data_IF_410263418702
#
_entry.id   IF_410263418702
#
_cell.length_a   1.000
_cell.length_b   1.000
_cell.length_c   1.000
_cell.angle_alpha   90.00
_cell.angle_beta   90.00
_cell.angle_gamma   90.00
#
_symmetry.space_group_name_H-M   'P 1'
#
loop_
_entity.id
_entity.type
_entity.pdbx_description
1 polymer ?
#
# COMPACT_ATOMS: atom_id res chain seq x y z
N UNK A 1 18.04 3.93 -3.89
CA UNK A 1 18.31 3.85 -2.63
C UNK A 1 17.33 4.03 -1.56
N UNK A 2 16.95 5.35 -2.03
CA UNK A 2 15.26 6.03 -0.99
C UNK A 2 14.64 5.36 -1.01
N UNK A 3 13.47 5.04 -2.22
CA UNK A 3 12.47 3.76 -2.29
C UNK A 3 12.43 2.91 -1.54
N UNK A 4 13.74 1.91 -1.54
CA UNK A 4 14.05 0.60 -0.85
C UNK A 4 13.64 1.07 0.51
N UNK A 5 14.57 2.12 1.15
CA UNK A 5 14.91 1.97 2.21
C UNK A 5 13.11 2.69 3.15
N UNK A 6 12.26 3.06 2.23
CA UNK A 6 11.04 3.36 2.77
C UNK A 6 10.62 1.86 3.15
N UNK A 7 10.45 0.88 1.45
CA UNK A 7 9.75 0.11 2.30
C UNK A 7 10.26 -0.88 3.30
N UNK A 8 11.23 -0.99 3.64
CA UNK A 8 11.90 -1.97 4.72
C UNK A 8 11.42 -0.77 6.17
N UNK A 9 11.56 0.19 5.90
CA UNK A 9 10.92 0.74 7.38
C UNK A 9 9.78 0.36 7.13
N UNK A 10 8.27 -0.03 6.47
CA UNK A 10 7.30 -0.06 6.49
C UNK A 10 7.36 -1.65 6.94
N UNK A 11 8.02 -2.78 6.42
CA UNK A 11 8.04 -4.04 7.02
C UNK A 11 8.39 -4.46 8.21
N UNK A 12 9.11 -3.03 9.04
CA UNK A 12 9.78 -3.35 10.22
C UNK A 12 8.53 -2.69 11.02
N UNK A 13 7.90 -1.40 10.29
CA UNK A 13 6.57 -1.11 10.96
C UNK A 13 5.55 -2.39 11.09
N UNK A 14 5.42 -3.46 10.02
CA UNK A 14 4.68 -4.10 10.54
C UNK A 14 4.58 -5.17 11.09
N UNK A 15 5.77 -5.70 11.32
CA UNK A 15 6.75 -6.40 12.06
C UNK A 15 6.14 -5.91 13.79
N UNK A 16 6.36 -4.68 14.23
CA UNK A 16 5.99 -4.07 15.28
C UNK A 16 4.68 -3.74 15.85
N UNK A 17 3.72 -4.03 14.63
CA UNK A 17 2.57 -3.88 14.97
C UNK A 17 1.60 -4.97 15.03
N UNK A 18 2.11 -5.50 14.83
CA UNK A 18 1.27 -7.61 14.66
C UNK A 18 1.67 -8.54 15.43
N UNK A 19 0.99 -8.87 16.49
CA UNK A 19 1.27 -10.04 17.07
C UNK A 19 1.78 -11.14 16.75
N UNK A 20 3.07 -12.13 17.04
CA UNK A 20 3.90 -12.72 16.15
C UNK A 20 2.83 -13.99 15.63
N UNK A 21 1.45 -14.11 16.01
CA UNK A 21 1.16 -15.52 15.57
C UNK A 21 0.18 -15.15 14.02
N UNK A 22 -0.27 -13.64 13.98
CA UNK A 22 -1.21 -12.68 12.46
C UNK A 22 0.15 -12.24 11.79
N UNK A 23 1.02 -11.76 12.02
CA UNK A 23 2.28 -11.30 11.41
C UNK A 23 2.64 -11.94 9.66
N UNK A 24 2.45 -13.12 10.21
CA UNK A 24 2.19 -14.06 8.69
C UNK A 24 1.13 -14.09 7.88
N UNK A 25 -0.22 -13.37 8.23
CA UNK A 25 -1.17 -13.63 7.71
C UNK A 25 -1.58 -11.94 7.28
N UNK A 26 -0.64 -11.08 8.03
CA UNK A 26 -0.84 -9.46 7.37
C UNK A 26 -0.28 -9.04 6.86
N UNK A 27 0.81 -9.87 6.93
CA UNK A 27 2.17 -9.68 5.47
C UNK A 27 1.79 -10.47 4.03
N UNK A 28 0.98 -11.61 4.48
CA UNK A 28 0.62 -12.56 3.10
C UNK A 28 -0.41 -11.27 2.42
N UNK A 29 -1.60 -11.41 3.20
CA UNK A 29 -2.38 -10.33 2.69
C UNK A 29 -1.95 -9.14 1.81
N UNK A 30 -1.16 -8.11 2.45
CA UNK A 30 -0.57 -6.77 1.73
C UNK A 30 0.03 -7.31 0.66
N UNK A 31 1.03 -8.60 0.65
CA UNK A 31 1.58 -8.78 -0.70
C UNK A 31 1.00 -9.44 -1.39
N UNK A 32 -0.31 -10.08 -1.63
CA UNK A 32 -1.27 -10.83 -2.14
C UNK A 32 -1.97 -9.86 -3.03
N UNK A 33 -2.76 -8.42 -2.10
CA UNK A 33 -3.00 -7.37 -2.47
C UNK A 33 -1.71 -6.47 -3.57
N UNK A 34 -0.80 -6.65 -3.06
CA UNK A 34 0.19 -6.24 -4.14
C UNK A 34 0.39 -6.61 -5.10
N UNK A 35 0.49 -7.51 -5.28
CA UNK A 35 0.24 -8.78 -6.94
C UNK A 35 -0.83 -8.36 -7.54
N UNK A 36 -2.16 -8.30 -6.76
CA UNK A 36 -2.85 -8.33 -7.78
C UNK A 36 -3.29 -6.57 -8.26
N UNK A 37 -2.97 -5.88 -7.36
CA UNK A 37 -3.00 -4.57 -8.42
C UNK A 37 -1.41 -4.27 -8.99
N UNK A 38 -0.42 -5.16 -8.94
CA UNK A 38 0.19 -5.34 -10.58
C UNK A 38 -0.39 -5.94 -11.39
N UNK A 39 -1.16 -6.91 -11.26
CA UNK A 39 -2.11 -7.31 -12.18
C UNK A 39 -2.82 -6.94 -13.00
N UNK A 40 -3.77 -6.42 -12.30
CA UNK A 40 -4.38 -5.23 -12.73
C UNK A 40 -4.20 -3.85 -13.34
N UNK A 41 -2.98 -3.65 -13.23
CA UNK A 41 -2.29 -2.40 -13.38
C UNK A 41 -2.20 -1.94 -15.08
N UNK A 42 -1.54 -2.86 -15.20
CA UNK A 42 -1.05 -3.06 -16.88
C UNK A 42 -2.35 -3.09 -17.83
N UNK A 43 -3.26 -3.97 -17.24
CA UNK A 43 -4.27 -4.39 -18.44
C UNK A 43 -5.86 -3.15 -18.16
N UNK A 44 -5.52 -2.64 -16.71
CA UNK A 44 -6.54 -1.36 -17.24
C UNK A 44 -5.85 -0.16 -17.61
N UNK A 45 -4.42 0.29 -17.75
CA UNK A 45 -3.43 0.90 -18.57
C UNK A 45 -3.78 0.39 -20.34
N UNK A 46 -3.70 -0.39 -20.23
CA UNK A 46 -3.99 -0.95 -21.74
C UNK A 46 -5.54 -0.89 -22.37
N UNK A 47 -6.50 -1.25 -22.20
CA UNK A 47 -7.85 -0.70 -22.31
C UNK A 47 -8.25 0.59 -22.45
N UNK A 48 -7.35 1.59 -21.79
CA UNK A 48 -7.55 3.38 -21.81
C UNK A 48 -6.85 3.69 -22.85
N UNK A 49 -5.02 2.90 -22.90
CA UNK A 49 -4.83 3.56 -24.00
C UNK A 49 -5.62 3.49 -25.50
N UNK A 50 -6.26 2.14 -25.25
CA UNK A 50 -6.91 1.94 -26.94
C UNK A 50 -8.03 2.62 -27.26
N UNK A 51 -8.39 3.21 -26.47
CA UNK A 51 -9.70 3.94 -26.68
C UNK A 51 -10.01 5.33 -26.64
N UNK A 52 -9.02 6.23 -25.45
CA UNK A 52 -9.18 7.86 -25.10
C UNK A 52 -7.55 8.27 -24.77
N UNK A 53 -6.47 7.77 -25.48
CA UNK A 53 -5.38 8.40 -25.31
C UNK A 53 -4.12 8.19 -24.07
N UNK A 54 -3.48 8.22 -24.17
CA UNK A 54 -2.19 8.55 -22.66
C UNK A 54 -2.51 9.55 -22.20
N UNK A 55 -3.57 10.58 -22.11
CA UNK A 55 -3.55 11.58 -20.85
C UNK A 55 -4.68 11.28 -19.85
N UNK A 56 -5.60 10.26 -20.31
CA UNK A 56 -6.80 10.00 -19.41
C UNK A 56 -6.07 8.64 -18.84
N UNK A 57 -4.59 8.18 -18.89
CA UNK A 57 -4.01 6.79 -18.39
C UNK A 57 -3.77 7.57 -17.42
N UNK A 58 -3.26 9.04 -17.32
CA UNK A 58 -1.92 9.68 -16.93
C UNK A 58 -3.35 10.33 -15.38
N UNK A 59 -4.11 10.61 -16.11
CA UNK A 59 -5.68 11.47 -14.74
C UNK A 59 -6.25 10.16 -13.92
N UNK A 60 -6.28 8.95 -14.84
CA UNK A 60 -6.81 7.86 -13.60
C UNK A 60 -5.48 7.27 -12.91
N UNK A 61 -4.46 6.99 -12.85
CA UNK A 61 -2.91 6.99 -12.11
C UNK A 61 -3.54 7.89 -10.98
N UNK A 62 -3.39 9.14 -11.40
CA UNK A 62 -3.61 10.18 -10.52
C UNK A 62 -4.56 10.17 -9.55
N UNK A 63 -5.79 10.07 -9.80
CA UNK A 63 -7.39 9.87 -8.72
C UNK A 63 -6.63 8.31 -8.11
N UNK A 64 -5.97 7.06 -8.53
CA UNK A 64 -5.93 6.10 -7.46
C UNK A 64 -4.59 6.07 -6.67
N UNK A 65 -3.68 7.71 -6.89
CA UNK A 65 -2.70 7.65 -6.05
C UNK A 65 -3.46 8.63 -5.13
N UNK A 66 -4.58 8.98 -5.67
CA UNK A 66 -5.23 10.49 -4.73
C UNK A 66 -6.07 9.82 -3.17
N UNK A 67 -6.77 8.48 -4.13
CA UNK A 67 -7.20 7.80 -3.16
C UNK A 67 -6.61 7.04 -2.58
N UNK A 68 -5.47 6.63 -2.90
CA UNK A 68 -4.34 5.63 -1.91
C UNK A 68 -3.61 6.70 -0.89
N UNK A 69 -3.51 7.96 -1.35
CA UNK A 69 -2.54 8.94 0.12
C UNK A 69 -4.07 9.14 1.15
N UNK A 70 -5.69 9.29 0.47
CA UNK A 70 -6.47 9.87 0.86
C UNK A 70 -6.49 8.85 2.55
N UNK A 71 -7.05 7.45 2.03
CA UNK A 71 -7.24 6.24 2.79
C UNK A 71 -5.91 6.44 3.51
N UNK A 72 -4.75 6.31 3.37
CA UNK A 72 -3.58 6.49 4.02
C UNK A 72 -3.66 7.59 4.95
N UNK A 73 -4.00 8.76 4.94
CA UNK A 73 -4.17 9.83 5.17
C UNK A 73 -5.32 9.71 6.79
N UNK A 74 -6.36 8.93 6.36
CA UNK A 74 -7.38 8.69 7.18
C UNK A 74 -7.45 7.20 7.76
N UNK A 75 -6.77 6.61 7.49
CA UNK A 75 -6.38 5.44 8.65
C UNK A 75 -5.04 5.19 8.74
N UNK A 76 -4.06 5.97 8.72
CA UNK A 76 -2.97 5.74 8.90
C UNK A 76 -2.56 6.02 10.23
N UNK A 77 -2.58 5.07 11.06
CA UNK A 77 -2.27 4.94 12.74
C UNK A 77 -0.81 5.72 12.85
N UNK A 78 -1.14 7.02 13.65
CA UNK A 78 0.48 7.74 13.71
C UNK A 78 1.02 6.38 14.91
N UNK A 79 2.14 5.96 15.17
CA UNK A 79 2.70 5.03 15.88
C UNK A 79 3.60 5.94 16.34
N UNK A 80 4.27 6.63 16.08
CA UNK A 80 5.32 7.76 16.71
C UNK A 80 4.79 8.04 17.87
N UNK A 81 4.92 7.40 18.65
CA UNK A 81 5.17 8.06 20.68
C UNK A 81 3.84 6.98 21.39
N UNK A 82 3.47 5.99 20.70
CA UNK A 82 2.45 5.15 21.43
C UNK A 82 3.23 4.25 21.98
N UNK A 83 2.82 3.24 23.04
CA UNK A 83 3.65 2.48 23.97
C UNK A 83 3.43 1.14 23.79
N UNK A 84 4.37 0.45 22.66
CA UNK A 84 4.37 -0.74 22.02
C UNK A 84 3.02 -2.16 23.30
N UNK A 85 3.56 -2.08 24.16
CA UNK A 85 3.19 -3.24 24.96
C UNK A 85 1.33 -2.83 25.34
N UNK A 86 0.34 -1.72 24.78
CA UNK A 86 -0.93 -1.39 24.50
C UNK A 86 -1.27 -2.32 23.29
N UNK A 87 -0.53 -2.58 22.19
CA UNK A 87 -1.23 -3.06 21.15
C UNK A 87 -0.94 -3.97 20.30
N UNK A 88 0.07 -4.65 21.85
CA UNK A 88 -0.06 -6.26 21.47
C UNK A 88 -0.36 -6.75 22.77
N UNK A 89 -1.60 -7.49 22.61
CA UNK A 89 -2.25 -8.54 23.71
C UNK A 89 -1.87 -10.03 23.20
#
# INVERSE_FOLDING_TARGET
AILQTISFSLYLYAAELYPTRLRAMGIGFSTAWLRAGSAIGPVMVGLVVGGYGIQYVFSVLAVVALIGGLVTFLFAIETKGQVLEKLSP
#
